data_IF_698373725742
#
_entry.id   IF_698373725742
#
_cell.length_a   1.000
_cell.length_b   1.000
_cell.length_c   1.000
_cell.angle_alpha   90.00
_cell.angle_beta   90.00
_cell.angle_gamma   90.00
#
_symmetry.space_group_name_H-M   'P 1'
#
loop_
_entity.id
_entity.type
_entity.pdbx_description
1 polymer ?
#
# COMPACT_ATOMS: atom_id res chain seq x y z
N UNK A 1 -5.32 14.98 -2.27
CA UNK A 1 -6.42 14.68 -3.23
C UNK A 1 -5.08 15.01 -4.18
N UNK A 2 -4.17 13.64 -4.92
CA UNK A 2 -3.55 13.56 -5.84
C UNK A 2 -4.04 13.67 -6.81
N UNK A 3 -3.54 14.64 -8.39
CA UNK A 3 -4.26 14.23 -9.80
C UNK A 3 -4.09 13.50 -10.48
N UNK A 4 -2.64 12.72 -10.21
CA UNK A 4 -2.41 11.67 -10.80
C UNK A 4 -3.20 10.41 -10.26
N UNK A 5 -3.61 10.15 -8.87
CA UNK A 5 -4.39 8.98 -8.37
C UNK A 5 -5.56 9.06 -9.00
N UNK A 6 -6.38 10.26 -9.47
CA UNK A 6 -7.53 10.30 -9.92
C UNK A 6 -7.20 9.89 -11.76
N UNK A 7 -6.63 10.53 -12.17
CA UNK A 7 -6.26 10.14 -13.99
C UNK A 7 -6.37 8.58 -13.79
N UNK A 8 -4.98 7.96 -12.62
CA UNK A 8 -4.99 6.49 -13.03
C UNK A 8 -5.51 5.49 -12.60
N UNK A 9 -6.73 6.17 -11.93
CA UNK A 9 -7.74 5.38 -10.53
C UNK A 9 -8.23 4.26 -11.79
N UNK A 10 -9.09 4.28 -13.07
CA UNK A 10 -9.76 3.24 -13.63
C UNK A 10 -8.80 2.06 -14.49
N UNK A 11 -7.56 2.87 -14.43
CA UNK A 11 -6.33 1.93 -14.65
C UNK A 11 -5.35 0.93 -13.74
N UNK A 12 -6.16 1.25 -12.37
CA UNK A 12 -5.33 0.79 -11.34
C UNK A 12 -6.31 -0.64 -11.21
N UNK A 13 -5.83 -1.95 -11.04
CA UNK A 13 -5.74 -3.33 -10.77
C UNK A 13 -5.46 -3.88 -9.24
N UNK A 14 -5.72 -4.34 -8.67
CA UNK A 14 -5.89 -5.12 -7.58
C UNK A 14 -4.36 -5.84 -8.18
N UNK A 15 -3.27 -6.18 -6.62
CA UNK A 15 -2.10 -6.46 -6.64
C UNK A 15 -1.67 -7.38 -5.91
N UNK A 16 -0.93 -8.53 -5.75
CA UNK A 16 -0.44 -9.35 -4.90
C UNK A 16 0.53 -8.27 -4.36
N UNK A 17 0.79 -8.98 -3.45
CA UNK A 17 2.48 -8.13 -2.59
C UNK A 17 2.48 -9.10 -1.39
N UNK A 18 3.95 -9.85 -1.11
CA UNK A 18 4.60 -10.44 -0.72
C UNK A 18 5.62 -9.54 0.22
N UNK A 19 5.56 -9.93 1.43
CA UNK A 19 5.98 -9.09 2.26
C UNK A 19 7.29 -10.34 3.41
N UNK A 20 8.85 -10.46 2.95
CA UNK A 20 9.64 -10.91 3.78
C UNK A 20 10.20 -10.25 4.99
N UNK A 21 10.86 -10.75 5.74
CA UNK A 21 11.89 -9.68 6.64
C UNK A 21 13.58 -9.86 6.11
N UNK A 22 14.15 -8.56 6.51
CA UNK A 22 15.47 -8.85 5.67
C UNK A 22 16.36 -8.67 6.95
N UNK A 23 17.40 -9.33 6.79
CA UNK A 23 18.72 -9.37 8.02
C UNK A 23 18.75 -8.24 8.94
N UNK A 24 18.02 -7.03 8.34
CA UNK A 24 18.91 -5.40 9.29
C UNK A 24 17.58 -5.47 9.97
N UNK A 25 16.70 -6.36 10.05
CA UNK A 25 14.95 -6.34 10.44
C UNK A 25 14.26 -5.34 10.49
N UNK A 26 14.37 -5.25 8.58
CA UNK A 26 13.61 -4.53 7.73
C UNK A 26 12.63 -5.52 7.08
N UNK A 27 11.98 -5.02 5.88
CA UNK A 27 10.82 -5.58 5.28
C UNK A 27 11.21 -5.31 3.99
N UNK A 28 11.25 -6.27 2.60
CA UNK A 28 10.78 -6.66 1.52
C UNK A 28 9.38 -6.70 1.43
N UNK A 29 9.16 -5.27 0.73
CA UNK A 29 7.71 -5.22 0.37
C UNK A 29 7.64 -5.83 -1.55
N UNK A 30 7.01 -6.68 -1.64
CA UNK A 30 7.41 -7.18 -3.16
C UNK A 30 5.98 -7.15 -3.77
N UNK A 31 5.49 -6.06 -4.95
CA UNK A 31 4.22 -6.03 -5.50
C UNK A 31 4.02 -6.39 -6.74
N UNK A 32 3.16 -7.41 -7.22
CA UNK A 32 2.64 -7.45 -8.49
C UNK A 32 1.70 -7.00 -8.74
N UNK A 33 1.76 -6.38 -10.25
CA UNK A 33 0.83 -6.28 -10.61
C UNK A 33 0.21 -5.50 -12.13
N UNK A 34 -0.94 -5.65 -12.63
CA UNK A 34 -0.93 -5.54 -14.43
C UNK A 34 -0.94 -3.82 -14.32
N UNK A 35 -0.11 -4.04 -15.40
CA UNK A 35 0.13 -2.65 -16.59
C UNK A 35 0.29 -2.66 -17.87
N UNK A 36 -0.96 -2.26 -18.36
CA UNK A 36 -0.79 -1.99 -19.83
C UNK A 36 -0.50 -3.79 -20.74
N UNK A 37 -1.40 -4.25 -19.68
CA UNK A 37 -1.67 -5.96 -19.66
C UNK A 37 -0.43 -6.66 -19.64
N UNK A 38 0.68 -6.04 -18.92
CA UNK A 38 1.77 -6.91 -18.77
C UNK A 38 1.85 -7.30 -16.79
N UNK A 39 2.11 -7.75 -16.45
CA UNK A 39 2.72 -8.20 -15.03
C UNK A 39 4.15 -7.45 -14.88
N UNK A 40 4.04 -6.63 -13.61
CA UNK A 40 5.40 -5.84 -13.71
C UNK A 40 5.14 -6.08 -11.93
N UNK A 41 6.49 -6.30 -11.25
CA UNK A 41 6.60 -6.52 -10.26
C UNK A 41 7.67 -5.37 -9.49
N UNK A 42 7.24 -4.86 -8.47
CA UNK A 42 7.86 -3.98 -7.55
C UNK A 42 8.69 -4.08 -6.25
N UNK A 43 9.87 -4.10 -5.54
CA UNK A 43 9.90 -4.31 -4.68
C UNK A 43 10.68 -2.86 -3.66
N UNK A 44 9.69 -2.67 -2.56
CA UNK A 44 9.99 -1.68 -1.73
C UNK A 44 10.74 -1.94 -0.37
N UNK A 45 12.48 -1.47 -0.28
CA UNK A 45 12.46 -1.99 0.77
C UNK A 45 12.55 -1.04 2.09
N UNK A 46 11.22 -1.56 3.30
CA UNK A 46 10.98 -0.62 4.58
C UNK A 46 11.69 -0.90 5.25
N UNK A 47 12.70 -0.14 5.93
CA UNK A 47 14.04 0.18 6.58
C UNK A 47 13.20 0.50 7.97
N UNK A 48 13.55 -0.16 8.88
CA UNK A 48 12.74 0.14 10.91
C UNK A 48 13.19 1.74 11.16
N UNK A 49 12.59 2.25 11.33
CA UNK A 49 12.34 3.75 12.34
C UNK A 49 11.97 3.98 13.53
N UNK A 50 12.43 2.85 14.25
CA UNK A 50 12.70 3.12 15.71
C UNK A 50 11.71 2.75 16.23
N UNK A 51 9.84 2.94 15.96
CA UNK A 51 8.90 2.98 16.58
C UNK A 51 8.64 1.67 16.06
N UNK A 52 8.00 0.59 16.74
CA UNK A 52 7.65 -0.61 16.40
C UNK A 52 6.18 -0.35 15.50
N UNK A 53 6.21 -1.19 14.17
CA UNK A 53 5.03 -0.86 13.15
C UNK A 53 5.88 0.13 12.63
N UNK A 54 6.60 1.05 12.69
CA UNK A 54 6.88 2.02 11.84
C UNK A 54 8.06 1.83 10.82
N UNK A 55 8.08 1.97 9.01
CA UNK A 55 9.12 1.72 8.84
C UNK A 55 9.60 3.12 7.69
N UNK A 56 10.91 2.89 7.33
CA UNK A 56 11.00 4.30 6.40
C UNK A 56 11.69 3.76 4.95
N UNK A 57 10.72 4.07 3.43
CA UNK A 57 10.89 3.93 2.54
C UNK A 57 11.43 5.43 1.71
N UNK A 58 13.14 5.13 1.36
CA UNK A 58 13.76 5.85 0.23
C UNK A 58 13.37 5.45 -1.11
N UNK A 59 12.90 6.39 -1.74
CA UNK A 59 12.66 5.89 -3.20
C UNK A 59 14.11 6.18 -3.79
N UNK A 60 14.59 5.38 -4.42
CA UNK A 60 16.04 5.70 -5.43
C UNK A 60 15.86 6.51 -6.66
N UNK A 61 14.75 6.60 -6.98
CA UNK A 61 14.98 7.62 -7.89
C UNK A 61 14.66 9.06 -7.94
N UNK A 62 13.75 9.31 -6.87
CA UNK A 62 13.65 11.06 -6.37
C UNK A 62 13.92 11.19 -5.36
N UNK A 63 14.78 10.51 -4.39
CA UNK A 63 15.17 10.62 -3.64
C UNK A 63 14.11 11.35 -2.08
N UNK A 64 12.70 10.92 -2.67
CA UNK A 64 11.60 11.08 -1.58
C UNK A 64 12.00 10.18 -0.70
N UNK A 65 11.52 10.51 1.08
CA UNK A 65 11.50 10.24 1.84
C UNK A 65 10.11 9.64 2.81
N UNK A 66 9.39 8.40 2.80
CA UNK A 66 8.22 8.11 3.20
C UNK A 66 8.12 7.52 4.76
N UNK A 67 7.50 7.69 5.80
CA UNK A 67 7.32 6.90 6.49
C UNK A 67 5.94 6.11 6.60
N UNK A 68 6.01 4.56 6.72
CA UNK A 68 4.94 3.62 6.52
C UNK A 68 4.69 3.13 7.82
N UNK A 69 3.30 3.09 8.19
CA UNK A 69 2.85 3.02 9.39
C UNK A 69 1.89 1.94 9.61
N UNK A 70 2.33 0.77 10.17
CA UNK A 70 1.38 -0.48 10.24
C UNK A 70 0.38 0.38 11.48
N UNK A 71 -0.37 0.53 11.05
CA UNK A 71 -1.94 1.42 11.78
C UNK A 71 -2.31 0.40 12.46
N UNK A 72 -3.05 -0.89 12.48
CA UNK A 72 -3.81 -1.47 12.73
C UNK A 72 -3.78 -3.21 12.01
N UNK A 73 -3.58 -4.00 12.43
CA UNK A 73 -3.53 -5.44 11.60
C UNK A 73 -3.87 -6.38 12.60
N UNK A 74 -4.68 -7.74 12.42
CA UNK A 74 -4.76 -8.50 13.06
C UNK A 74 -4.17 -9.81 12.29
N UNK A 75 -3.10 -9.45 11.30
CA UNK A 75 -2.16 -10.56 11.03
C UNK A 75 -2.52 -11.39 10.20
N UNK A 76 -3.83 -12.14 10.28
CA UNK A 76 -4.66 -13.27 9.44
C UNK A 76 -5.01 -12.79 8.42
N UNK A 77 -6.15 -11.45 8.38
CA UNK A 77 -7.37 -11.14 8.14
C UNK A 77 -6.94 -9.65 6.87
N UNK A 78 -6.24 -8.95 7.69
CA UNK A 78 -6.30 -7.22 7.07
C UNK A 78 -5.23 -6.95 7.91
N UNK A 79 -4.50 -5.80 7.01
CA UNK A 79 -3.62 -4.49 7.64
C UNK A 79 -4.25 -3.15 7.09
N UNK A 80 -4.44 -2.03 8.00
CA UNK A 80 -4.31 -1.04 7.70
C UNK A 80 -3.00 -0.25 7.83
N UNK A 81 -2.49 -0.07 6.44
CA UNK A 81 -1.35 0.98 6.47
C UNK A 81 -1.34 2.33 6.21
N UNK A 82 -0.59 3.34 6.83
CA UNK A 82 -0.12 4.97 6.33
C UNK A 82 0.75 4.95 5.64
N UNK A 83 0.88 5.60 4.84
CA UNK A 83 2.23 5.73 4.29
C UNK A 83 1.86 7.59 4.18
N UNK A 84 2.89 8.42 4.49
CA UNK A 84 4.10 10.17 4.44
C UNK A 84 4.86 9.97 4.00
N UNK A 85 4.92 10.79 3.26
CA UNK A 85 5.94 11.75 2.47
C UNK A 85 6.77 12.71 3.84
N UNK A 86 7.74 12.50 3.89
CA UNK A 86 8.71 12.65 4.92
C UNK A 86 10.03 13.55 4.83
N UNK A 87 10.67 13.73 3.69
CA UNK A 87 11.25 14.51 3.21
C UNK A 87 11.53 14.21 1.65
N UNK A 88 11.83 15.58 0.65
CA UNK A 88 11.68 15.93 -1.01
C UNK A 88 10.46 16.58 -1.33
N UNK A 89 10.49 16.17 -2.50
CA UNK A 89 9.28 16.72 -3.64
C UNK A 89 7.77 15.71 -2.98
N UNK A 90 8.27 14.54 -2.32
CA UNK A 90 7.19 14.21 -1.96
C UNK A 90 6.00 14.17 -0.77
N UNK A 91 6.68 15.37 0.28
CA UNK A 91 6.26 15.90 1.36
C UNK A 91 4.64 16.07 1.81
N UNK A 92 3.65 16.06 0.34
CA UNK A 92 2.64 16.07 0.82
C UNK A 92 2.16 15.32 -0.10
N UNK A 93 2.93 14.38 0.14
CA UNK A 93 2.05 12.75 -0.43
C UNK A 93 1.72 11.53 0.65
N UNK A 94 0.43 11.47 1.21
CA UNK A 94 -0.54 10.76 1.92
C UNK A 94 -0.98 9.60 1.16
N UNK A 95 -1.33 8.05 1.56
CA UNK A 95 -1.85 7.37 1.20
C UNK A 95 -2.17 6.76 2.31
N UNK A 96 -3.73 5.78 2.21
CA UNK A 96 -3.85 4.46 3.21
C UNK A 96 -4.21 3.69 2.23
N UNK A 97 -3.97 2.06 2.69
CA UNK A 97 -3.75 1.15 2.09
C UNK A 97 -4.36 0.34 2.93
N UNK A 98 -5.17 -0.62 2.68
CA UNK A 98 -5.91 -1.67 2.62
C UNK A 98 -5.33 -3.17 2.25
N UNK A 99 -4.34 -4.09 3.04
CA UNK A 99 -4.19 -5.03 2.79
C UNK A 99 -4.91 -6.39 2.82
N UNK A 100 -5.47 -7.04 2.46
CA UNK A 100 -5.97 -8.27 2.66
C UNK A 100 -5.87 -9.85 2.17
N UNK A 101 -5.61 -10.81 3.10
CA UNK A 101 -5.32 -11.53 2.98
C UNK A 101 -6.12 -12.34 1.97
N UNK A 102 -7.41 -12.20 1.47
CA UNK A 102 -8.08 -12.52 0.59
C UNK A 102 -8.12 -11.69 -0.48
N UNK A 103 -8.70 -11.84 -1.47
CA UNK A 103 -9.48 -11.07 -2.66
C UNK A 103 -10.18 -10.43 -2.26
N UNK A 104 -11.38 -11.07 -1.59
CA UNK A 104 -12.30 -10.59 -1.14
C UNK A 104 -12.56 -10.13 0.07
N UNK A 105 -12.25 -9.02 0.95
CA UNK A 105 -12.17 -8.31 2.23
C UNK A 105 -13.58 -8.40 2.64
N UNK A 106 -14.24 -9.02 3.71
CA UNK A 106 -15.56 -9.14 3.78
C UNK A 106 -15.82 -7.26 4.10
N UNK A 107 -17.24 -7.21 3.90
CA UNK A 107 -17.75 -5.81 4.44
C UNK A 107 -17.21 -5.17 5.57
N UNK A 108 -17.16 -5.52 6.37
CA UNK A 108 -16.60 -5.12 7.80
C UNK A 108 -15.15 -4.56 8.07
N UNK A 109 -14.51 -4.96 6.74
CA UNK A 109 -13.39 -4.66 6.65
C UNK A 109 -12.85 -3.40 5.64
N UNK A 110 -13.75 -3.76 4.36
CA UNK A 110 -14.13 -2.04 3.95
C UNK A 110 -14.37 -1.02 4.15
N UNK A 111 -14.95 -1.64 5.60
CA UNK A 111 -15.94 -0.48 6.43
C UNK A 111 -15.13 0.51 7.51
N UNK A 112 -13.81 -0.89 7.66
CA UNK A 112 -13.06 -0.50 8.69
C UNK A 112 -11.72 0.86 7.80
N UNK A 113 -11.65 0.37 6.71
CA UNK A 113 -10.84 0.85 6.10
C UNK A 113 -11.38 2.48 5.31
N UNK A 114 -12.52 2.56 5.30
CA UNK A 114 -13.63 3.72 4.89
C UNK A 114 -13.04 4.68 5.74
N UNK A 115 -13.74 4.28 6.65
CA UNK A 115 -13.70 5.33 8.32
C UNK A 115 -12.22 5.77 8.76
N UNK A 116 -11.26 4.57 9.12
CA UNK A 116 -10.10 5.03 9.08
C UNK A 116 -9.42 5.74 7.79
N UNK A 117 -9.86 5.77 6.41
CA UNK A 117 -9.56 7.07 5.04
C UNK A 117 -10.03 8.16 5.55
N UNK A 118 -11.50 8.28 5.84
CA UNK A 118 -11.99 9.80 6.76
C UNK A 118 -11.63 10.20 7.53
N UNK A 119 -11.03 9.43 8.67
CA UNK A 119 -10.48 10.18 9.42
C UNK A 119 -9.28 10.81 9.14
N UNK A 120 -8.43 10.16 8.26
CA UNK A 120 -7.07 10.75 7.97
C UNK A 120 -7.29 11.78 6.99
N UNK A 121 -8.74 12.54 6.75
CA UNK A 121 -8.91 13.66 5.81
C UNK A 121 -9.18 13.37 4.37
N UNK A 122 -9.34 12.20 3.81
CA UNK A 122 -9.60 11.65 2.55
C UNK A 122 -10.99 11.31 2.37
N UNK A 123 -11.37 12.38 1.22
CA UNK A 123 -12.46 12.37 0.55
C UNK A 123 -13.38 11.24 -0.26
N UNK A 124 -14.77 11.30 0.16
CA UNK A 124 -14.96 9.42 -0.46
C UNK A 124 -14.81 9.43 -1.86
N UNK A 125 -14.73 10.52 -2.61
CA UNK A 125 -14.20 9.89 -4.24
C UNK A 125 -13.08 9.43 -4.53
N UNK A 126 -11.75 9.77 -3.51
CA UNK A 126 -10.52 9.39 -3.47
C UNK A 126 -10.35 8.40 -2.76
N UNK A 127 -11.34 7.56 -1.80
CA UNK A 127 -11.68 5.91 -1.37
C UNK A 127 -11.79 5.33 -2.60
N UNK A 128 -11.14 3.97 -2.76
CA UNK A 128 -11.22 3.22 -3.67
C UNK A 128 -11.13 1.72 -3.11
N UNK A 129 -12.07 1.36 -3.54
CA UNK A 129 -11.68 -0.50 -4.03
C UNK A 129 -11.12 -1.03 -5.29
N UNK A 130 -10.31 -1.47 -5.58
CA UNK A 130 -9.18 -1.82 -6.80
C UNK A 130 -10.27 -2.99 -7.50
N UNK A 131 -10.57 -3.45 -8.60
CA UNK A 131 -10.98 -4.17 -9.28
C UNK A 131 -10.35 -5.64 -9.13
N UNK A 132 -10.75 -6.17 -8.73
CA UNK A 132 -9.95 -8.12 -8.90
C UNK A 132 -9.62 -8.32 -9.95
N UNK A 133 -8.04 -8.98 -9.91
CA UNK A 133 -8.01 -9.50 -11.52
C UNK A 133 -7.23 -11.10 -11.01
N UNK A 134 -7.33 -12.16 -11.76
CA UNK A 134 -6.55 -13.05 -12.19
C UNK A 134 -5.24 -13.13 -12.67
N UNK A 135 -4.98 -11.66 -13.31
CA UNK A 135 -3.79 -11.62 -14.09
C UNK A 135 -2.57 -11.66 -12.88
N UNK A 136 -1.40 -12.13 -13.28
CA UNK A 136 -0.44 -11.35 -12.13
C UNK A 136 -0.68 -12.05 -10.54
N UNK A 137 -1.71 -13.24 -10.47
CA UNK A 137 -1.55 -13.34 -8.88
C UNK A 137 -1.45 -14.63 -8.90
N UNK A 138 -0.35 -14.93 -9.59
CA UNK A 138 0.50 -15.95 -9.40
C UNK A 138 0.95 -16.81 -7.57
N UNK A 139 -0.21 -17.88 -7.43
CA UNK A 139 0.08 -18.08 -5.82
C UNK A 139 1.40 -18.86 -5.48
N UNK A 140 2.38 -18.17 -5.47
CA UNK A 140 3.58 -18.56 -4.26
C UNK A 140 3.21 -19.70 -3.14
N UNK A 141 2.82 -21.20 -3.83
CA UNK A 141 2.59 -22.74 -3.29
C UNK A 141 4.00 -23.03 -2.52
#
# INVERSE_FOLDING_TARGET
NSSWFREKKSALSMCVSVVAPTADGGLNLTSTFLRKEQCETRTLLLRPAGTPGCYSYTSPHWGSTHDVWVVTTDYDGFALLYTVGTKGLGRDFHMATLYSRTQTPRAEIKEKFSTFAKTQGFTEDTIVFLPQTDKCMEEHT
#
